data_IF_139675961947
#
_entry.id   IF_139675961947
#
_cell.length_a   1.000
_cell.length_b   1.000
_cell.length_c   1.000
_cell.angle_alpha   90.00
_cell.angle_beta   90.00
_cell.angle_gamma   90.00
#
_symmetry.space_group_name_H-M   'P 1'
#
loop_
_entity.id
_entity.type
_entity.pdbx_description
1 polymer ?
#
# COMPACT_ATOMS: atom_id res chain seq x y z
N UNK A 1 3.34 -3.53 -13.13
CA UNK A 1 2.67 -1.92 -12.21
C UNK A 1 3.79 -1.03 -12.21
N UNK A 2 2.84 0.41 -12.61
CA UNK A 2 3.58 1.47 -12.15
C UNK A 2 2.93 1.68 -11.27
N UNK A 3 3.99 2.05 -10.12
CA UNK A 3 3.72 2.16 -8.78
C UNK A 3 2.94 3.74 -8.17
N UNK A 4 3.45 4.13 -8.78
CA UNK A 4 2.51 6.00 -8.80
C UNK A 4 1.44 5.67 -9.24
N UNK A 5 0.73 5.02 -10.00
CA UNK A 5 -0.60 5.41 -10.80
C UNK A 5 -1.06 3.66 -10.53
N UNK A 6 -0.72 3.10 -9.68
CA UNK A 6 -1.50 1.58 -9.01
C UNK A 6 -2.45 2.27 -8.63
N UNK A 7 -3.78 1.14 -8.51
CA UNK A 7 -4.91 1.60 -7.85
C UNK A 7 -5.16 0.31 -7.12
N UNK A 8 -6.67 0.31 -6.96
CA UNK A 8 -7.35 -0.75 -6.63
C UNK A 8 -7.81 -1.78 -7.60
N UNK A 9 -8.01 -1.18 -8.64
CA UNK A 9 -7.77 -2.28 -9.40
C UNK A 9 -6.82 -3.35 -9.83
N UNK A 10 -5.78 -2.41 -9.93
CA UNK A 10 -4.65 -3.09 -10.16
C UNK A 10 -4.15 -4.12 -9.34
N UNK A 11 -4.56 -4.04 -8.22
CA UNK A 11 -4.61 -4.64 -6.69
C UNK A 11 -5.35 -5.75 -6.73
N UNK A 12 -6.74 -5.35 -7.16
CA UNK A 12 -7.43 -6.71 -7.44
C UNK A 12 -7.30 -8.15 -8.86
N UNK A 13 -6.31 -7.41 -9.71
CA UNK A 13 -6.36 -7.87 -11.14
C UNK A 13 -4.45 -8.87 -10.50
N UNK A 14 -4.18 -8.61 -9.09
CA UNK A 14 -2.56 -8.88 -9.65
C UNK A 14 -3.00 -10.16 -8.15
N UNK A 15 -1.17 -11.00 -8.71
CA UNK A 15 -1.29 -12.51 -7.69
C UNK A 15 -0.79 -11.64 -6.58
N UNK A 16 -1.15 -13.28 -5.41
CA UNK A 16 -0.55 -12.41 -4.26
C UNK A 16 0.88 -12.14 -4.58
N UNK A 17 1.76 -12.62 -5.37
CA UNK A 17 3.25 -12.85 -4.91
C UNK A 17 3.42 -11.10 -5.95
N UNK A 18 2.48 -10.48 -6.55
CA UNK A 18 2.69 -9.12 -6.92
C UNK A 18 2.06 -8.75 -6.24
N UNK A 19 0.93 -8.66 -5.03
CA UNK A 19 0.48 -7.87 -4.04
C UNK A 19 1.63 -7.77 -2.95
N UNK A 20 2.51 -8.81 -3.01
CA UNK A 20 3.73 -9.03 -1.68
C UNK A 20 5.06 -7.94 -2.71
N UNK A 21 5.04 -7.63 -3.71
CA UNK A 21 5.98 -7.09 -4.49
C UNK A 21 5.78 -5.43 -4.16
N UNK A 22 4.39 -5.11 -5.05
CA UNK A 22 4.07 -4.05 -5.13
C UNK A 22 3.83 -3.24 -3.30
N UNK A 23 3.45 -4.33 -2.07
CA UNK A 23 3.88 -3.57 -0.93
C UNK A 23 5.12 -3.11 -0.47
N UNK A 24 6.31 -3.98 -0.94
CA UNK A 24 7.85 -3.70 -0.56
C UNK A 24 8.17 -2.58 -0.90
N UNK A 25 7.70 -2.53 -2.51
CA UNK A 25 8.03 -1.21 -3.35
C UNK A 25 7.02 -0.21 -2.63
N UNK A 26 6.03 0.05 -2.63
CA UNK A 26 5.34 1.37 -1.29
C UNK A 26 6.08 1.74 -0.16
N UNK A 27 6.45 0.61 0.39
CA UNK A 27 7.33 0.75 2.01
C UNK A 27 8.66 1.08 1.45
N UNK A 28 9.56 1.39 0.55
CA UNK A 28 10.66 1.69 -0.09
C UNK A 28 10.33 3.31 -0.47
N UNK A 29 9.39 3.47 -0.73
CA UNK A 29 8.88 4.49 -1.55
C UNK A 29 8.50 5.61 -0.34
N UNK A 30 7.84 5.10 0.38
CA UNK A 30 7.28 5.89 1.47
C UNK A 30 8.39 6.75 2.17
N UNK A 31 9.22 5.16 2.96
CA UNK A 31 10.42 5.64 3.52
C UNK A 31 11.03 6.55 3.17
N UNK A 32 11.33 6.36 1.69
CA UNK A 32 12.47 7.50 1.35
C UNK A 32 14.06 7.10 1.40
N UNK A 33 14.66 8.04 0.75
CA UNK A 33 16.46 7.75 0.79
C UNK A 33 16.99 7.42 1.94
N UNK A 34 16.23 8.06 3.43
CA UNK A 34 16.36 8.52 4.70
C UNK A 34 15.85 7.36 5.64
N UNK A 35 15.03 6.61 5.03
CA UNK A 35 14.55 6.03 5.60
C UNK A 35 13.26 6.16 6.90
N UNK A 36 12.97 7.80 6.49
CA UNK A 36 12.55 8.48 7.75
C UNK A 36 10.95 8.54 7.88
N UNK A 37 10.77 8.14 6.47
CA UNK A 37 8.55 7.90 6.22
C UNK A 37 8.30 7.07 6.73
N UNK A 38 6.80 7.52 7.83
CA UNK A 38 6.08 6.43 8.15
C UNK A 38 5.37 4.87 7.48
N UNK A 39 6.01 4.34 7.62
CA UNK A 39 6.07 3.02 7.00
C UNK A 39 5.27 2.08 7.73
N UNK A 40 4.41 0.53 7.17
CA UNK A 40 3.59 -0.64 8.00
C UNK A 40 4.68 -1.36 7.88
N UNK A 41 4.10 -2.56 8.76
CA UNK A 41 4.90 -3.84 8.78
C UNK A 41 4.43 -4.44 7.20
N UNK A 42 4.75 -5.44 6.25
CA UNK A 42 4.27 -5.83 5.49
C UNK A 42 3.08 -6.30 4.83
N UNK A 43 2.67 -7.36 6.48
CA UNK A 43 1.67 -7.86 6.65
C UNK A 43 0.11 -6.95 6.88
N UNK A 44 1.10 -5.88 7.54
CA UNK A 44 -0.17 -4.87 8.31
C UNK A 44 -0.66 -3.86 6.59
N UNK A 45 0.34 -3.70 6.08
CA UNK A 45 0.16 -3.19 4.71
C UNK A 45 -0.72 -4.09 3.79
N UNK A 46 -0.43 -5.28 3.52
CA UNK A 46 -0.89 -6.25 2.51
C UNK A 46 -2.51 -6.20 2.99
N UNK A 47 -3.14 -6.91 4.11
CA UNK A 47 -4.26 -6.89 4.90
C UNK A 47 -4.89 -5.63 4.71
N UNK A 48 -4.33 -4.63 4.88
CA UNK A 48 -4.93 -3.39 4.63
C UNK A 48 -5.26 -2.88 3.49
N UNK A 49 -4.32 -2.75 2.31
CA UNK A 49 -4.87 -2.92 1.18
C UNK A 49 -5.51 -3.15 0.53
N UNK A 50 -5.52 -5.09 0.88
CA UNK A 50 -6.59 -6.01 0.62
C UNK A 50 -8.29 -5.47 0.87
N UNK A 51 -7.96 -4.91 2.26
CA UNK A 51 -9.72 -4.74 2.67
C UNK A 51 -10.00 -3.16 2.12
N UNK A 52 -9.07 -2.29 1.78
CA UNK A 52 -9.55 -1.15 1.21
C UNK A 52 -10.08 -1.06 -0.08
N UNK A 53 -9.42 -2.12 -0.74
CA UNK A 53 -9.64 -2.38 -2.38
C UNK A 53 -10.75 -2.88 -2.12
N UNK A 54 -11.25 -3.87 -1.49
CA UNK A 54 -12.75 -4.45 -1.70
C UNK A 54 -13.80 -4.10 -2.41
N UNK A 55 -14.08 -2.81 -1.86
CA UNK A 55 -15.17 -2.45 -2.22
C UNK A 55 -15.18 -2.04 -4.28
N UNK A 56 -16.11 -2.18 -4.88
CA UNK A 56 -16.08 -1.52 -6.00
C UNK A 56 -15.45 -0.09 -6.22
N UNK A 57 -16.49 0.65 -5.40
CA UNK A 57 -15.99 1.90 -5.70
C UNK A 57 -14.65 2.70 -5.50
N UNK A 58 -14.32 1.36 -4.71
CA UNK A 58 -12.75 2.36 -4.31
C UNK A 58 -11.77 1.61 -5.48
N UNK A 59 -12.43 1.31 -6.91
CA UNK A 59 -12.00 1.35 -7.78
C UNK A 59 -10.22 1.57 -8.13
N UNK A 60 -10.71 3.09 -8.46
CA UNK A 60 -9.91 3.79 -8.83
C UNK A 60 -8.83 4.63 -7.71
N UNK A 61 -9.14 4.40 -6.44
CA UNK A 61 -8.20 4.42 -4.94
C UNK A 61 -6.69 4.07 -5.49
N UNK A 62 -6.03 4.96 -5.24
CA UNK A 62 -4.51 4.87 -5.71
C UNK A 62 -3.78 4.37 -4.35
N UNK A 63 -2.99 3.17 -4.70
CA UNK A 63 -2.54 2.29 -3.35
C UNK A 63 -2.02 3.34 -2.80
N UNK A 64 -0.36 3.60 -3.33
CA UNK A 64 0.11 5.07 -2.72
C UNK A 64 -0.41 5.89 -1.48
N UNK A 65 -1.61 6.62 -2.03
CA UNK A 65 -2.67 7.25 -0.73
C UNK A 65 -3.13 6.31 0.11
N UNK A 66 -3.47 5.04 0.00
CA UNK A 66 -3.71 4.41 0.66
C UNK A 66 -2.91 3.60 2.12
N UNK A 67 -2.06 3.75 1.59
CA UNK A 67 -0.55 3.40 1.97
C UNK A 67 -0.32 4.75 3.11
N UNK A 68 0.03 5.77 2.44
CA UNK A 68 -0.11 6.77 3.21
C UNK A 68 -0.90 7.05 4.36
N UNK A 69 -2.36 7.25 4.03
CA UNK A 69 -3.14 7.62 4.57
C UNK A 69 -3.24 6.43 6.42
N UNK A 70 -2.83 5.27 5.71
CA UNK A 70 -3.02 3.80 6.27
C UNK A 70 -2.09 4.07 7.46
N UNK A 71 -0.92 4.36 7.07
CA UNK A 71 0.44 4.60 7.91
C UNK A 71 0.40 5.73 8.84
N UNK A 72 -0.17 6.92 8.57
CA UNK A 72 -0.63 8.14 8.96
C UNK A 72 -1.40 8.36 10.52
N UNK A 73 -2.48 6.84 10.32
CA UNK A 73 -3.73 6.69 11.45
C UNK A 73 -2.92 5.31 11.86
N UNK A 74 -1.92 4.71 11.82
CA UNK A 74 -1.50 3.55 12.75
C UNK A 74 -0.57 4.14 14.02
N UNK A 75 -0.86 3.77 15.06
CA UNK A 75 0.41 4.73 15.90
C UNK A 75 1.63 4.07 15.95
N UNK A 76 2.81 5.11 16.01
CA UNK A 76 4.36 4.32 15.75
C UNK A 76 4.11 2.85 16.77
N UNK A 77 4.76 1.79 16.00
CA UNK A 77 5.37 0.93 17.12
C UNK A 77 6.37 1.39 17.91
N UNK A 78 6.03 0.36 18.91
CA UNK A 78 6.75 0.94 20.38
C UNK A 78 7.79 -0.33 20.47
#
# INVERSE_FOLDING_TARGET
MALQVADCGDWRESSPQERQSAVEQLKETVAGPRKEGNTLPNDVAYNTLDARCKPEFAHGFLLYQLYIRAAAFTPPSE
#
